data_IF_694175301631
#
_entry.id   IF_694175301631
#
_cell.length_a   1.000
_cell.length_b   1.000
_cell.length_c   1.000
_cell.angle_alpha   90.00
_cell.angle_beta   90.00
_cell.angle_gamma   90.00
#
_symmetry.space_group_name_H-M   'P 1'
#
loop_
_entity.id
_entity.type
_entity.pdbx_description
1 polymer ?
#
# COMPACT_ATOMS: atom_id res chain seq x y z
N UNK A 1 16.21 -21.88 7.32
CA UNK A 1 16.63 -20.11 7.06
C UNK A 1 15.47 -19.78 6.81
N UNK A 2 15.58 -18.16 7.27
CA UNK A 2 14.79 -17.24 7.06
C UNK A 2 14.84 -16.44 5.99
N UNK A 3 13.83 -15.90 5.40
CA UNK A 3 13.68 -14.97 4.57
C UNK A 3 14.21 -13.36 4.47
N UNK A 4 15.29 -13.18 4.11
CA UNK A 4 15.84 -12.05 4.21
C UNK A 4 14.71 -10.71 3.23
N UNK A 5 15.08 -9.28 4.19
CA UNK A 5 13.94 -8.37 3.68
C UNK A 5 14.48 -8.07 2.13
N UNK A 6 15.19 -8.44 1.44
CA UNK A 6 14.98 -8.26 -0.10
C UNK A 6 14.62 -9.65 -1.07
N UNK A 7 14.47 -10.37 -0.32
CA UNK A 7 13.25 -11.47 -0.67
C UNK A 7 12.46 -11.35 -0.81
N UNK A 8 11.46 -10.81 0.67
CA UNK A 8 10.65 -10.74 1.05
C UNK A 8 9.84 -9.43 -0.02
N UNK A 9 10.67 -8.28 -0.48
CA UNK A 9 10.65 -7.41 -1.50
C UNK A 9 10.51 -8.09 -2.72
N UNK A 10 11.01 -8.65 -3.25
CA UNK A 10 10.77 -9.85 -4.58
C UNK A 10 9.93 -10.74 -4.22
N UNK A 11 9.71 -11.14 -3.43
CA UNK A 11 7.76 -11.87 -3.48
C UNK A 11 6.89 -10.98 -3.14
N UNK A 12 6.82 -9.48 -2.70
CA UNK A 12 5.99 -9.02 -2.30
C UNK A 12 5.64 -7.83 -3.75
N UNK A 13 6.60 -7.63 -4.21
CA UNK A 13 6.36 -7.02 -5.73
C UNK A 13 6.69 -7.31 -7.15
N UNK A 14 7.62 -7.92 -7.41
CA UNK A 14 8.34 -8.74 -8.63
C UNK A 14 6.95 -10.00 -8.66
N UNK A 15 7.16 -10.80 -7.75
CA UNK A 15 6.97 -12.24 -7.99
C UNK A 15 5.11 -12.51 -7.81
N UNK A 16 4.83 -11.29 -6.85
CA UNK A 16 3.65 -11.11 -6.92
C UNK A 16 2.97 -10.59 -8.07
N UNK A 17 3.26 -9.75 -8.63
CA UNK A 17 3.04 -9.10 -9.98
C UNK A 17 2.97 -10.45 -11.12
N UNK A 18 3.99 -11.01 -10.97
CA UNK A 18 4.09 -12.50 -12.13
C UNK A 18 3.14 -13.28 -11.73
N UNK A 19 2.91 -13.38 -10.80
CA UNK A 19 1.94 -14.96 -10.39
C UNK A 19 0.24 -14.17 -10.80
N UNK A 20 0.11 -12.75 -11.64
CA UNK A 20 -1.17 -12.52 -11.76
C UNK A 20 -0.76 -12.25 -13.21
N UNK A 21 0.14 -12.73 -13.63
CA UNK A 21 0.35 -12.52 -15.25
C UNK A 21 0.79 -11.24 -15.63
N UNK A 22 1.58 -10.23 -15.01
CA UNK A 22 1.90 -9.17 -15.25
C UNK A 22 3.19 -9.47 -15.45
N UNK A 23 3.56 -8.29 -16.48
CA UNK A 23 4.79 -7.84 -16.86
C UNK A 23 6.03 -7.10 -16.40
N UNK A 24 4.54 -6.09 -16.50
CA UNK A 24 4.78 -4.70 -17.13
C UNK A 24 5.01 -3.34 -15.25
N UNK A 25 4.80 -4.28 -14.57
CA UNK A 25 4.96 -3.45 -13.23
C UNK A 25 5.80 -4.73 -12.16
N UNK A 26 5.52 -4.12 -10.61
CA UNK A 26 6.11 -4.94 -9.51
C UNK A 26 7.56 -4.63 -9.37
N UNK A 27 8.59 -3.37 -10.08
CA UNK A 27 9.96 -2.80 -10.08
C UNK A 27 9.51 -1.39 -10.48
N UNK A 28 10.50 -1.14 -10.09
CA UNK A 28 10.80 0.55 -9.77
C UNK A 28 11.99 0.60 -11.37
N UNK A 29 11.28 0.58 -12.51
CA UNK A 29 12.25 0.38 -14.14
C UNK A 29 11.86 1.23 -15.31
N UNK A 30 12.64 1.57 -15.72
CA UNK A 30 12.36 2.69 -16.84
C UNK A 30 11.81 1.97 -17.82
N UNK A 31 10.42 1.76 -17.97
CA UNK A 31 9.40 1.39 -19.16
C UNK A 31 8.11 0.78 -18.57
N UNK A 32 8.43 0.29 -16.87
CA UNK A 32 7.25 -0.19 -16.17
C UNK A 32 6.53 0.71 -15.94
N UNK A 33 5.04 0.40 -15.54
CA UNK A 33 3.94 1.32 -15.23
C UNK A 33 4.62 1.67 -13.16
N UNK A 34 4.10 3.09 -13.54
CA UNK A 34 3.89 4.10 -12.26
C UNK A 34 3.05 3.91 -10.93
N UNK A 35 3.38 1.93 -10.46
CA UNK A 35 2.82 1.64 -9.39
C UNK A 35 3.81 1.58 -7.99
N UNK A 36 3.85 3.03 -7.31
CA UNK A 36 4.60 3.39 -6.43
C UNK A 36 3.79 3.29 -5.00
N UNK A 37 4.20 2.76 -3.78
CA UNK A 37 4.18 3.34 -2.75
C UNK A 37 4.97 3.82 -1.83
N UNK A 38 4.91 5.25 -0.98
CA UNK A 38 6.27 5.87 -0.31
C UNK A 38 5.78 5.71 1.15
N UNK A 39 6.72 5.00 1.87
CA UNK A 39 6.57 4.95 3.49
C UNK A 39 7.80 6.21 3.88
N UNK A 40 6.55 6.87 5.01
CA UNK A 40 7.03 8.19 5.43
C UNK A 40 8.46 7.38 6.38
N UNK A 41 8.91 7.17 7.11
CA UNK A 41 10.25 6.46 7.95
C UNK A 41 10.54 7.42 8.98
N UNK A 42 10.05 9.10 9.26
CA UNK A 42 10.24 9.55 10.34
C UNK A 42 8.95 9.34 11.22
N UNK A 43 9.40 8.28 11.85
CA UNK A 43 8.09 7.89 12.86
C UNK A 43 9.07 7.32 14.06
N UNK A 44 8.32 7.22 15.26
CA UNK A 44 9.19 6.52 16.21
C UNK A 44 9.53 5.45 16.68
N UNK A 45 8.27 4.21 16.43
CA UNK A 45 8.17 3.04 16.02
C UNK A 45 9.47 2.71 14.70
N UNK A 46 9.76 3.43 13.78
CA UNK A 46 10.74 2.90 13.29
C UNK A 46 12.43 3.46 12.62
N UNK A 47 12.44 3.94 14.18
CA UNK A 47 13.74 4.53 14.84
C UNK A 47 14.25 3.53 15.54
N UNK A 48 15.56 3.21 15.25
CA UNK A 48 17.05 3.83 14.26
C UNK A 48 16.74 3.61 12.57
N UNK A 49 17.02 4.57 12.13
CA UNK A 49 17.28 3.78 10.45
C UNK A 49 18.39 3.31 9.96
N UNK A 50 19.09 2.37 10.32
CA UNK A 50 20.43 2.19 9.51
C UNK A 50 20.43 1.34 7.98
N UNK A 51 19.50 0.90 8.09
CA UNK A 51 18.89 0.38 6.64
C UNK A 51 17.61 0.74 6.56
N UNK A 52 16.86 1.03 5.09
CA UNK A 52 15.47 1.31 5.46
C UNK A 52 14.48 -0.43 5.12
N UNK A 53 15.01 -1.14 4.47
CA UNK A 53 14.46 -2.26 4.30
C UNK A 53 13.83 -3.33 5.34
N UNK A 54 15.05 -3.52 6.33
CA UNK A 54 14.31 -4.08 7.91
C UNK A 54 13.71 -3.38 8.61
N UNK A 55 13.56 -2.01 8.76
CA UNK A 55 12.81 -1.20 9.25
C UNK A 55 11.58 -1.34 8.38
N UNK A 56 11.03 -1.45 6.80
CA UNK A 56 10.13 -1.50 5.87
C UNK A 56 9.38 -2.94 6.37
N UNK A 57 10.10 -3.90 6.59
CA UNK A 57 9.32 -5.40 6.74
C UNK A 57 9.16 -5.55 8.05
N UNK A 58 10.12 -5.01 9.00
CA UNK A 58 9.67 -5.59 10.81
C UNK A 58 9.09 -5.04 11.66
N UNK A 59 8.69 -3.42 11.03
CA UNK A 59 8.16 -2.59 11.83
C UNK A 59 7.43 -1.70 11.19
N UNK A 60 6.94 -1.37 9.98
CA UNK A 60 6.04 -0.54 9.53
C UNK A 60 5.24 -1.04 9.32
N UNK A 61 3.64 -0.27 9.10
CA UNK A 61 2.30 -0.25 8.53
C UNK A 61 2.20 0.04 7.94
N UNK A 62 0.63 -0.15 7.16
CA UNK A 62 -0.16 0.29 6.60
C UNK A 62 0.02 2.04 6.86
N UNK A 63 -0.36 2.13 8.01
CA UNK A 63 0.10 3.57 8.25
C UNK A 63 0.36 4.59 8.41
N UNK A 64 2.05 3.86 7.82
CA UNK A 64 3.26 4.81 7.48
C UNK A 64 3.34 5.07 5.94
N UNK A 65 2.18 4.55 5.56
CA UNK A 65 2.31 5.36 3.71
C UNK A 65 1.85 6.46 3.67
N UNK A 66 2.63 7.29 2.96
CA UNK A 66 2.07 8.55 2.73
C UNK A 66 1.93 9.07 1.23
N UNK A 67 2.19 7.73 0.39
CA UNK A 67 1.55 8.40 -0.87
C UNK A 67 1.19 6.75 -1.73
N UNK A 68 0.47 6.78 -2.49
CA UNK A 68 -0.09 5.79 -3.38
C UNK A 68 -0.01 5.99 -4.58
N UNK A 69 0.29 5.82 -5.56
CA UNK A 69 0.41 5.72 -7.31
C UNK A 69 0.31 4.84 -7.60
N UNK A 70 -0.62 4.59 -8.93
CA UNK A 70 -1.10 3.55 -9.25
C UNK A 70 -1.10 4.35 -11.01
N UNK A 71 -0.62 3.63 -11.95
CA UNK A 71 0.01 3.71 -13.57
C UNK A 71 0.12 5.43 -13.39
N UNK A 72 0.53 5.83 -12.74
CA UNK A 72 1.32 7.13 -12.61
C UNK A 72 0.62 8.12 -12.16
N UNK A 73 -0.63 7.63 -11.63
CA UNK A 73 -1.60 8.81 -10.83
C UNK A 73 -1.47 8.37 -8.90
N UNK A 74 -1.50 9.40 -8.35
CA UNK A 74 -1.56 9.38 -7.46
C UNK A 74 -3.29 9.38 -6.69
N UNK A 75 -3.64 8.21 -6.08
CA UNK A 75 -4.94 7.86 -5.48
C UNK A 75 -5.04 7.91 -3.85
N UNK A 76 -3.61 8.23 -3.51
CA UNK A 76 -3.66 8.49 -1.83
C UNK A 76 -2.55 9.12 -1.98
N UNK A 77 -2.57 10.76 -0.41
CA UNK A 77 -1.89 11.68 -0.41
C UNK A 77 -2.09 11.74 1.26
N UNK A 78 -1.43 11.31 2.37
CA UNK A 78 -1.14 11.70 4.09
C UNK A 78 -2.50 11.59 4.04
N UNK A 79 -3.19 10.75 4.04
CA UNK A 79 -4.52 10.29 4.39
C UNK A 79 -5.77 10.67 3.78
N UNK A 80 -5.71 11.18 2.34
CA UNK A 80 -6.68 11.71 1.51
C UNK A 80 -7.19 10.49 0.60
N UNK A 81 -7.93 10.03 0.02
CA UNK A 81 -7.97 9.31 -1.10
C UNK A 81 -8.21 10.56 -2.22
N UNK A 82 -8.12 10.34 -3.63
CA UNK A 82 -7.93 11.24 -4.51
C UNK A 82 -8.96 11.25 -5.15
N UNK A 83 -9.38 9.93 -5.40
CA UNK A 83 -10.69 9.25 -6.25
C UNK A 83 -11.89 8.51 -5.90
N UNK A 84 -11.62 8.77 -4.49
CA UNK A 84 -12.77 7.98 -3.70
C UNK A 84 -13.24 9.16 -2.83
N UNK A 85 -14.31 9.60 -2.72
CA UNK A 85 -15.33 10.22 -1.16
C UNK A 85 -15.20 9.37 -0.39
N UNK A 86 -14.57 9.58 0.73
CA UNK A 86 -14.57 8.35 1.51
C UNK A 86 -16.00 8.41 2.43
N UNK A 87 -16.01 10.13 2.50
CA UNK A 87 -17.04 10.46 4.00
C UNK A 87 -18.95 9.57 3.26
N UNK A 88 -18.54 9.64 1.62
CA UNK A 88 -19.39 9.33 1.17
C UNK A 88 -19.60 8.14 1.50
N UNK A 89 -18.75 7.28 1.03
CA UNK A 89 -18.84 5.56 1.07
C UNK A 89 -18.68 5.06 2.22
N UNK A 90 -18.46 5.78 3.88
CA UNK A 90 -18.59 5.50 4.62
C UNK A 90 -20.33 5.65 5.34
N UNK A 91 -20.72 6.41 4.94
CA UNK A 91 -22.33 7.19 5.27
C UNK A 91 -22.98 6.03 4.24
N UNK A 92 -22.94 5.56 2.98
CA UNK A 92 -23.81 4.62 2.25
C UNK A 92 -23.55 3.09 3.12
N UNK A 93 -22.52 2.97 3.36
CA UNK A 93 -22.18 1.52 4.28
C UNK A 93 -22.89 1.57 5.57
N UNK A 94 -23.04 2.35 6.18
CA UNK A 94 -24.13 2.74 7.67
C UNK A 94 -25.43 2.54 7.47
N UNK A 95 -25.61 3.49 5.89
CA UNK A 95 -26.94 3.26 5.69
C UNK A 95 -27.62 1.84 5.20
N UNK A 96 -26.68 1.11 4.13
CA UNK A 96 -27.30 -0.21 4.15
C UNK A 96 -26.87 -1.22 4.92
N UNK A 97 -25.91 -0.86 5.92
CA UNK A 97 -25.59 -2.14 7.17
C UNK A 97 -27.34 -1.63 7.85
N UNK A 98 -27.45 -0.71 8.27
CA UNK A 98 -28.99 -0.54 8.92
C UNK A 98 -30.16 -0.62 8.36
N UNK A 99 -30.46 -0.19 6.96
CA UNK A 99 -31.31 -1.16 6.68
C UNK A 99 -31.25 -3.13 6.54
N UNK A 100 -30.19 -3.36 6.33
CA UNK A 100 -30.16 -4.80 6.40
C UNK A 100 -30.51 -5.43 7.71
N UNK A 101 -29.94 -4.74 8.85
CA UNK A 101 -30.41 -4.90 10.06
C UNK A 101 -31.53 -5.05 10.09
N UNK A 102 -32.36 -3.59 9.93
CA UNK A 102 -33.66 -4.03 10.25
C UNK A 102 -34.42 -5.10 9.75
N UNK A 103 -33.88 -5.62 8.29
CA UNK A 103 -35.22 -7.01 7.82
C UNK A 103 -34.78 -8.27 8.21
N UNK A 104 -34.08 -8.62 9.08
CA UNK A 104 -33.54 -9.75 10.13
C UNK A 104 -34.75 -9.85 10.75
#
# INVERSE_FOLDING_TARGET
>A
TFLGPRQLLELSCRNGALAQGRTDCGALEVGSRADIVVYDLDKPHLQPVYEALPNLFYAAGASDICLNMIDGEVVYRDGVLTRIDEEKVMAEARSRSARILSEL
#
